data_IF_675232483688
#
_entry.id   IF_675232483688
#
_cell.length_a   1.000
_cell.length_b   1.000
_cell.length_c   1.000
_cell.angle_alpha   90.00
_cell.angle_beta   90.00
_cell.angle_gamma   90.00
#
_symmetry.space_group_name_H-M   'P 1'
#
loop_
_entity.id
_entity.type
_entity.pdbx_description
1 polymer ?
#
# COMPACT_ATOMS: atom_id res chain seq x y z
N UNK A 1 9.52 7.32 4.94
CA UNK A 1 9.52 5.92 5.03
C UNK A 1 7.59 5.11 5.14
N UNK A 2 7.63 4.05 6.05
CA UNK A 2 6.61 3.03 5.61
C UNK A 2 5.63 3.81 6.46
N UNK A 3 5.96 4.55 7.54
CA UNK A 3 4.74 5.32 8.18
C UNK A 3 4.04 6.45 6.70
N UNK A 4 4.93 6.71 6.18
CA UNK A 4 4.35 7.86 5.19
C UNK A 4 3.22 7.39 4.18
N UNK A 5 3.85 5.69 3.99
CA UNK A 5 2.93 5.03 2.60
C UNK A 5 1.87 3.92 3.17
N UNK A 6 2.08 3.97 4.31
CA UNK A 6 0.76 2.94 5.33
C UNK A 6 -0.52 4.25 5.69
N UNK A 7 -0.02 4.73 5.87
CA UNK A 7 -0.87 6.14 6.85
C UNK A 7 -1.73 6.21 5.93
N UNK A 8 -1.38 7.28 4.51
CA UNK A 8 -2.54 7.64 3.98
C UNK A 8 -3.47 6.24 3.75
N UNK A 9 -3.37 4.76 3.21
CA UNK A 9 -3.88 3.69 2.85
C UNK A 9 -4.84 3.66 3.96
N UNK A 10 -4.47 3.08 5.28
CA UNK A 10 -5.24 3.04 5.93
C UNK A 10 -6.58 4.36 6.21
N UNK A 11 -6.46 5.43 5.93
CA UNK A 11 -6.77 6.23 6.56
C UNK A 11 -8.13 6.69 5.48
N UNK A 12 -7.29 6.18 4.05
CA UNK A 12 -8.53 5.58 3.19
C UNK A 12 -9.28 4.60 3.09
N UNK A 13 -9.53 3.69 4.40
CA UNK A 13 -10.21 2.36 4.52
C UNK A 13 -9.73 1.21 3.78
N UNK A 14 -8.26 1.31 3.49
CA UNK A 14 -8.01 -0.02 2.73
C UNK A 14 -7.53 -0.65 4.01
N UNK A 15 -7.31 -2.02 3.82
CA UNK A 15 -6.08 -2.77 4.50
C UNK A 15 -4.82 -3.15 3.44
N UNK A 16 -3.62 -3.41 4.19
CA UNK A 16 -2.38 -3.01 4.00
C UNK A 16 -1.64 -4.42 4.14
N UNK A 17 -0.84 -4.60 3.07
CA UNK A 17 0.34 -5.35 3.20
C UNK A 17 1.51 -4.76 2.88
N UNK A 18 2.17 -4.58 3.87
CA UNK A 18 3.65 -3.35 3.76
C UNK A 18 4.57 -4.32 3.99
N UNK A 19 5.49 -4.46 2.66
CA UNK A 19 7.12 -5.37 3.16
C UNK A 19 7.95 -3.97 3.94
N UNK A 20 8.79 -4.25 4.82
CA UNK A 20 9.42 -3.14 5.11
C UNK A 20 10.90 -3.20 4.60
N UNK A 21 12.01 -2.76 5.18
CA UNK A 21 13.22 -2.30 4.73
C UNK A 21 13.68 -3.77 5.07
N UNK A 22 14.14 -4.30 3.68
CA UNK A 22 15.66 -5.81 3.52
C UNK A 22 16.36 -5.44 4.57
N UNK A 23 17.43 -4.41 4.61
CA UNK A 23 18.26 -4.06 5.23
C UNK A 23 18.24 -3.22 6.82
N UNK A 24 16.80 -2.80 6.87
CA UNK A 24 16.58 -2.09 8.53
C UNK A 24 15.07 -2.18 8.38
N UNK A 25 14.69 -3.43 8.95
CA UNK A 25 13.10 -4.43 9.20
C UNK A 25 12.84 -4.09 10.53
N UNK A 26 13.85 -3.29 11.49
CA UNK A 26 13.83 -3.46 13.73
C UNK A 26 12.45 -2.29 13.55
N UNK A 27 12.66 -1.01 12.56
CA UNK A 27 12.09 -0.21 12.84
C UNK A 27 10.47 0.02 12.56
N UNK A 28 9.93 -1.17 11.82
CA UNK A 28 8.59 -1.34 10.94
C UNK A 28 8.25 -2.44 11.77
N UNK A 29 9.15 -3.34 12.55
CA UNK A 29 8.73 -4.33 13.18
C UNK A 29 8.13 -3.69 14.89
N UNK A 30 9.19 -2.48 15.40
CA UNK A 30 8.51 -1.67 16.54
C UNK A 30 7.29 -1.20 15.97
N UNK A 31 7.01 -0.18 14.76
CA UNK A 31 5.23 -0.20 14.60
C UNK A 31 4.34 -1.06 14.45
N UNK A 32 4.63 -2.21 13.81
CA UNK A 32 3.58 -3.35 13.58
C UNK A 32 3.56 -4.01 15.56
N UNK A 33 4.45 -3.66 16.62
CA UNK A 33 3.77 -4.20 17.74
C UNK A 33 3.13 -2.70 17.96
N UNK A 34 3.65 -1.64 18.16
CA UNK A 34 2.53 -0.21 18.22
C UNK A 34 1.11 -0.60 18.03
N UNK A 35 1.07 -0.73 16.62
CA UNK A 35 -0.23 -0.81 16.00
C UNK A 35 -0.96 -1.90 16.57
N UNK A 36 -0.29 -2.87 16.82
CA UNK A 36 -1.59 -4.20 17.67
C UNK A 36 -2.07 -3.77 18.91
N UNK A 37 -0.87 -2.91 19.31
CA UNK A 37 -1.51 -2.20 20.84
C UNK A 37 -2.19 -1.43 20.63
N UNK A 38 -2.99 -0.39 19.46
CA UNK A 38 -3.63 0.86 19.31
C UNK A 38 -5.29 0.12 18.80
N UNK A 39 -5.67 -0.63 19.10
CA UNK A 39 -6.87 -1.32 18.74
C UNK A 39 -7.87 -1.31 17.57
N UNK A 40 -6.64 -1.40 17.02
CA UNK A 40 -6.35 -1.59 15.20
C UNK A 40 -7.18 -2.90 14.81
N UNK A 41 -8.25 -2.89 14.17
CA UNK A 41 -8.97 -4.06 13.39
C UNK A 41 -7.71 -5.44 12.94
N UNK A 42 -7.86 -6.18 13.73
CA UNK A 42 -7.08 -7.67 12.84
C UNK A 42 -7.08 -7.27 11.55
N UNK A 43 -5.77 -7.27 10.79
CA UNK A 43 -5.85 -7.32 9.22
C UNK A 43 -5.20 -5.88 8.80
N UNK A 44 -5.64 -4.96 8.91
CA UNK A 44 -5.81 -3.45 8.65
C UNK A 44 -4.25 -3.29 8.10
N UNK A 45 -3.18 -4.00 9.24
CA UNK A 45 -1.97 -3.52 8.85
C UNK A 45 -1.38 -4.68 9.00
N UNK A 46 -0.53 -5.29 7.81
CA UNK A 46 0.10 -6.72 7.81
C UNK A 46 1.59 -6.40 7.69
N UNK A 47 2.73 -6.75 8.05
CA UNK A 47 3.92 -6.11 7.96
C UNK A 47 4.70 -7.36 7.74
N UNK A 48 5.63 -7.54 6.81
CA UNK A 48 6.21 -8.79 6.02
C UNK A 48 7.87 -8.29 5.97
N UNK A 49 8.54 -9.21 6.32
CA UNK A 49 9.98 -8.79 6.54
C UNK A 49 10.42 -10.14 5.85
N UNK A 50 11.84 -10.17 4.77
CA UNK A 50 11.75 -10.47 3.61
C UNK A 50 13.07 -10.32 2.47
N UNK A 51 13.39 -11.26 1.90
CA UNK A 51 13.88 -10.75 0.19
C UNK A 51 12.78 -10.41 -0.37
N UNK A 52 13.29 -8.70 -1.01
CA UNK A 52 11.81 -7.36 -2.02
C UNK A 52 12.09 -8.60 -3.39
N UNK A 53 12.86 -9.68 -3.64
CA UNK A 53 12.73 -10.08 -5.05
C UNK A 53 12.03 -10.87 -4.85
N UNK A 54 11.69 -11.78 -3.61
CA UNK A 54 10.61 -13.19 -3.43
C UNK A 54 9.59 -12.56 -3.24
N UNK A 55 9.36 -10.94 -2.85
CA UNK A 55 8.12 -10.78 -2.27
C UNK A 55 7.54 -10.16 -2.88
N UNK A 56 7.89 -9.22 -3.43
CA UNK A 56 7.59 -8.01 -4.62
C UNK A 56 6.36 -8.39 -5.71
N UNK A 57 7.30 -9.77 -6.60
CA UNK A 57 6.44 -10.16 -7.72
C UNK A 57 5.39 -11.31 -7.39
N UNK A 58 5.45 -11.49 -5.77
CA UNK A 58 4.32 -12.10 -5.70
C UNK A 58 3.12 -11.27 -5.09
N UNK A 59 3.19 -9.96 -4.64
CA UNK A 59 2.48 -8.68 -4.37
C UNK A 59 1.57 -8.11 -5.49
N UNK A 60 2.65 -8.00 -6.90
CA UNK A 60 2.66 -7.43 -8.38
C UNK A 60 0.98 -8.65 -9.00
N UNK A 61 1.43 -10.00 -8.79
CA UNK A 61 1.21 -10.61 -9.82
C UNK A 61 -0.14 -10.64 -8.28
N UNK A 62 -0.41 -10.74 -7.48
CA UNK A 62 -1.61 -11.49 -6.84
C UNK A 62 -2.68 -11.03 -7.06
N UNK A 63 -3.74 -11.84 -7.50
CA UNK A 63 -5.32 -11.24 -7.92
C UNK A 63 -6.02 -10.69 -7.44
N UNK A 64 -5.81 -10.90 -6.05
CA UNK A 64 -6.69 -10.56 -4.87
C UNK A 64 -6.21 -8.92 -4.44
N UNK A 65 -4.96 -8.61 -4.78
CA UNK A 65 -4.69 -7.32 -4.44
C UNK A 65 -5.10 -6.16 -5.48
N UNK A 66 -5.30 -5.20 -4.97
CA UNK A 66 -6.28 -3.97 -5.34
C UNK A 66 -5.21 -2.77 -6.23
N UNK A 67 -4.53 -2.74 -5.58
CA UNK A 67 -3.56 -1.80 -5.33
C UNK A 67 -1.96 -1.95 -4.69
N UNK A 68 -1.13 -1.82 -5.78
CA UNK A 68 0.48 -1.53 -5.47
C UNK A 68 1.12 -0.21 -5.01
N UNK A 69 2.12 -0.71 -4.45
CA UNK A 69 2.57 0.54 -4.12
C UNK A 69 3.96 0.90 -4.25
N UNK A 70 4.45 0.97 -5.84
CA UNK A 70 6.04 0.57 -5.88
C UNK A 70 7.29 1.79 -5.12
N UNK A 71 6.36 2.99 -4.35
CA UNK A 71 7.80 3.47 -3.24
C UNK A 71 8.86 3.04 -3.21
N UNK A 72 10.19 2.93 -2.96
CA UNK A 72 11.13 2.60 -3.16
C UNK A 72 11.34 1.59 -3.90
N UNK A 73 10.90 0.71 -4.68
CA UNK A 73 11.57 -0.79 -5.26
C UNK A 73 11.82 0.27 -6.52
N UNK A 74 12.09 0.96 -6.99
CA UNK A 74 12.44 1.62 -8.26
C UNK A 74 13.24 1.03 -9.24
N UNK A 75 14.07 0.26 -8.77
CA UNK A 75 14.90 -0.66 -9.37
C UNK A 75 14.29 -2.22 -10.13
N UNK A 76 13.19 -2.52 -9.70
CA UNK A 76 12.34 -3.62 -9.74
C UNK A 76 11.22 -2.89 -10.95
N UNK A 77 10.17 -2.21 -10.84
CA UNK A 77 9.34 -0.71 -11.13
C UNK A 77 9.18 -1.94 -12.16
N UNK A 78 9.59 -1.34 -13.18
CA UNK A 78 8.80 -1.99 -14.81
C UNK A 78 8.50 -3.76 -14.92
N UNK A 79 8.67 -4.35 -14.31
CA UNK A 79 8.64 -5.56 -13.86
C UNK A 79 7.67 -6.11 -13.13
N UNK A 80 7.32 -5.24 -12.25
CA UNK A 80 5.99 -5.05 -10.97
C UNK A 80 5.06 -4.72 -11.91
N UNK A 81 5.18 -3.51 -12.66
CA UNK A 81 4.20 -2.72 -13.40
C UNK A 81 3.57 -3.99 -14.80
N UNK A 82 4.39 -4.51 -15.08
CA UNK A 82 4.23 -6.08 -15.95
C UNK A 82 3.25 -6.94 -15.53
N UNK A 83 3.71 -7.66 -14.18
CA UNK A 83 2.82 -8.33 -13.60
C UNK A 83 1.56 -7.40 -13.01
N UNK A 84 1.66 -6.68 -12.40
CA UNK A 84 0.35 -5.64 -12.13
C UNK A 84 -0.32 -5.81 -13.25
N UNK A 85 0.19 -5.62 -14.53
CA UNK A 85 -1.51 -5.13 -15.71
C UNK A 85 -1.85 -6.67 -15.94
N UNK A 86 -1.47 -7.64 -15.43
CA UNK A 86 -2.66 -9.02 -15.51
C UNK A 86 -3.90 -8.87 -15.12
N UNK A 87 -4.22 -8.00 -13.86
CA UNK A 87 -5.54 -7.55 -13.25
C UNK A 87 -5.81 -6.27 -13.22
N UNK A 88 -4.65 -5.44 -14.06
CA UNK A 88 -5.24 -4.07 -14.33
C UNK A 88 -5.03 -3.25 -12.94
N UNK A 89 -4.54 -4.01 -11.99
CA UNK A 89 -4.45 -3.26 -10.01
C UNK A 89 -3.86 -2.02 -10.38
N UNK A 90 -4.37 -0.99 -9.61
CA UNK A 90 -4.16 -0.21 -9.49
C UNK A 90 -2.04 0.08 -9.33
N UNK A 91 -1.38 0.60 -10.20
CA UNK A 91 0.04 1.13 -9.34
C UNK A 91 0.13 2.46 -8.74
N UNK A 92 1.06 2.68 -7.67
CA UNK A 92 1.34 3.67 -7.31
C UNK A 92 2.29 4.34 -6.62
N UNK A 93 3.41 5.37 -7.54
CA UNK A 93 4.57 6.03 -7.30
C UNK A 93 4.38 7.26 -6.56
N UNK A 94 5.31 7.44 -5.65
CA UNK A 94 5.48 8.47 -5.02
C UNK A 94 6.85 8.53 -4.74
N UNK A 95 7.03 9.56 -3.34
CA UNK A 95 8.25 9.35 -3.02
C UNK A 95 8.58 9.00 -1.39
N UNK A 96 9.50 8.76 -0.79
CA UNK A 96 8.98 7.91 0.38
C UNK A 96 8.80 8.59 1.52
N UNK A 97 9.30 10.29 1.38
CA UNK A 97 8.74 10.59 2.81
C UNK A 97 7.57 12.08 2.49
N UNK A 98 7.35 12.05 1.11
CA UNK A 98 5.98 12.89 1.06
C UNK A 98 5.17 12.42 1.73
N UNK A 99 4.67 13.67 2.63
CA UNK A 99 3.48 13.85 3.21
C UNK A 99 2.53 14.65 3.26
N UNK A 100 1.53 14.44 2.68
CA UNK A 100 0.72 15.56 2.55
C UNK A 100 -0.64 14.77 2.43
N UNK A 101 -1.63 15.34 2.92
CA UNK A 101 -3.19 14.74 3.09
C UNK A 101 -3.56 14.36 1.68
N UNK A 102 -3.39 14.93 0.43
CA UNK A 102 -3.23 14.14 -1.30
C UNK A 102 -2.95 12.56 -1.27
N UNK A 103 -1.97 12.28 -0.57
CA UNK A 103 -1.47 11.06 -0.54
C UNK A 103 -2.40 9.79 -0.57
N UNK A 104 -3.56 10.29 0.43
CA UNK A 104 -5.06 9.34 0.63
C UNK A 104 -5.88 9.35 -0.82
N UNK A 105 -5.78 9.92 -2.00
CA UNK A 105 -6.27 10.22 -3.03
C UNK A 105 -5.75 9.18 -3.68
N UNK A 106 -4.52 8.53 -3.42
CA UNK A 106 -3.88 7.55 -4.55
C UNK A 106 -4.50 6.72 -3.91
N UNK A 107 -5.12 5.69 -3.28
CA UNK A 107 -5.64 4.92 -2.69
C UNK A 107 -6.93 5.17 -2.99
N UNK A 108 -7.86 5.85 -3.70
CA UNK A 108 -9.14 6.12 -3.24
C UNK A 108 -9.88 5.78 -4.90
N UNK A 109 -10.82 5.65 -4.80
CA UNK A 109 -12.23 5.22 -6.43
C UNK A 109 -13.35 6.30 -5.99
N UNK A 110 -13.36 7.04 -7.27
CA UNK A 110 -14.56 7.82 -7.18
C UNK A 110 -15.22 7.00 -7.62
N UNK A 111 -17.01 6.70 -7.17
CA UNK A 111 -17.43 6.41 -7.42
C UNK A 111 -19.11 6.97 -7.27
N UNK A 112 -18.92 7.66 -8.38
CA UNK A 112 -20.51 8.32 -9.10
C UNK A 112 -21.59 7.90 -8.67
N UNK A 113 -22.69 8.39 -7.83
CA UNK A 113 -23.61 7.81 -7.74
C UNK A 113 -25.10 9.30 -7.85
N UNK A 114 -25.73 8.69 -8.78
CA UNK A 114 -27.11 9.83 -9.13
C UNK A 114 -28.28 9.53 -8.82
N UNK A 115 -28.92 10.07 -8.34
CA UNK A 115 -30.28 10.89 -7.20
C UNK A 115 -30.84 11.53 -8.26
N UNK A 116 -32.52 11.11 -8.10
CA UNK A 116 -33.09 11.84 -8.66
C UNK A 116 -33.11 13.49 -7.92
N UNK A 117 -33.62 14.30 -8.29
CA UNK A 117 -33.74 15.63 -7.54
C UNK A 117 -34.54 16.38 -7.85
N UNK A 118 -36.10 16.16 -7.36
CA UNK A 118 -37.08 17.19 -7.81
C UNK A 118 -36.78 18.45 -7.79
N UNK A 119 -37.68 19.04 -9.19
CA UNK A 119 -37.66 20.40 -9.22
C UNK A 119 -38.82 21.30 -8.27
#
# INVERSE_FOLDING_TARGET
>A
GIVSRVVPAIVGGKAVVAVASEEHPLAALELAEAIATSDLPGGVVNVLTGFRDELAPVLAAHMDVNAIDLTGADGAAPELERLAADNVKRVVHGTPDEQSPWTISRFLELKTVWHPIGQ
#
